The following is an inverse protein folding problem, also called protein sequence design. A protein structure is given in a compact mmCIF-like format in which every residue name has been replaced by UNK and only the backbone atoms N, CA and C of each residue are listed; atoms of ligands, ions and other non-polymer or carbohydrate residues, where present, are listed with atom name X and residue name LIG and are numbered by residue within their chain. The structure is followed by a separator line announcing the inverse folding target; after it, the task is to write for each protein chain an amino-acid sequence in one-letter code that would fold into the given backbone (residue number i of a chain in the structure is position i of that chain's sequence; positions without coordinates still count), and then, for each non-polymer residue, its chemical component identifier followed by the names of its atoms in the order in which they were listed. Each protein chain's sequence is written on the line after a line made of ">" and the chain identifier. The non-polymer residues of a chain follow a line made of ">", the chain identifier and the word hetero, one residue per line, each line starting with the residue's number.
data_IF_682323409941
#
_entry.id   IF_682323409941
#
_cell.length_a   1.000
_cell.length_b   1.000
_cell.length_c   1.000
_cell.angle_alpha   90.00
_cell.angle_beta   90.00
_cell.angle_gamma   90.00
#
_symmetry.space_group_name_H-M   'P 1'
#
loop_
_entity.id
_entity.type
_entity.pdbx_description
1 polymer ?
#
# COMPACT_ATOMS: atom_id res chain seq x y z
N UNK A 1 -0.38 9.08 -14.73
CA UNK A 1 -1.81 9.61 -14.43
C UNK A 1 -2.70 8.93 -14.43
N UNK A 2 -2.85 7.65 -15.61
CA UNK A 2 -4.56 7.09 -15.08
C UNK A 2 -4.98 6.44 -14.17
N UNK A 3 -3.84 5.96 -13.37
CA UNK A 3 -4.46 4.79 -11.83
C UNK A 3 -4.31 6.06 -11.28
N UNK A 4 -3.48 6.94 -10.87
CA UNK A 4 -3.93 8.20 -9.82
C UNK A 4 -5.42 8.89 -10.26
N UNK A 5 -5.67 8.67 -11.17
CA UNK A 5 -6.79 9.54 -11.75
C UNK A 5 -8.16 8.61 -11.20
N UNK A 6 -7.90 7.15 -11.64
CA UNK A 6 -8.87 6.10 -10.69
C UNK A 6 -8.70 6.24 -9.71
N UNK A 7 -8.20 6.41 -8.84
CA UNK A 7 -7.63 6.12 -7.33
C UNK A 7 -8.21 7.64 -7.04
N UNK A 8 -8.94 8.16 -7.32
CA UNK A 8 -9.24 9.65 -6.56
C UNK A 8 -7.68 10.47 -5.84
N UNK A 9 -6.61 10.03 -6.46
CA UNK A 9 -5.38 10.71 -5.90
C UNK A 9 -4.78 11.21 -7.17
N UNK A 10 -5.21 12.46 -7.19
CA UNK A 10 -4.85 13.25 -8.40
C UNK A 10 -4.45 14.92 -7.50
N UNK A 11 -3.71 15.75 -7.84
CA UNK A 11 -3.39 17.02 -7.39
C UNK A 11 -4.50 17.70 -7.25
N UNK A 12 -4.73 18.59 -6.53
CA UNK A 12 -5.69 19.78 -6.46
C UNK A 12 -5.88 20.43 -7.34
N UNK A 13 -5.02 20.16 -8.28
CA UNK A 13 -5.23 21.38 -10.01
C UNK A 13 -5.53 20.39 -10.95
N UNK A 14 -5.77 19.75 -11.01
CA UNK A 14 -6.08 18.42 -11.76
C UNK A 14 -7.64 17.97 -11.25
N UNK A 15 -8.50 17.51 -12.17
CA UNK A 15 -10.16 16.88 -12.20
C UNK A 15 -10.03 16.00 -13.39
N UNK A 16 -10.57 14.66 -12.90
CA UNK A 16 -11.10 14.04 -13.72
C UNK A 16 -12.17 13.87 -14.09
N UNK A 17 -13.24 13.96 -15.22
CA UNK A 17 -14.26 13.31 -15.79
C UNK A 17 -14.28 12.00 -16.54
N UNK A 18 -15.43 11.45 -16.52
CA UNK A 18 -15.59 10.29 -17.20
C UNK A 18 -16.95 9.64 -17.80
N UNK A 19 -17.57 9.13 -18.21
CA UNK A 19 -18.98 8.53 -18.63
C UNK A 19 -19.45 7.92 -17.83
N UNK A 20 -18.28 7.09 -17.39
CA UNK A 20 -18.79 6.42 -16.32
C UNK A 20 -17.83 5.03 -15.71
N UNK A 21 -17.87 5.07 -14.66
CA UNK A 21 -16.52 4.47 -13.21
C UNK A 21 -17.46 3.38 -13.02
N UNK A 22 -17.13 2.00 -13.68
CA UNK A 22 -17.41 0.57 -13.12
C UNK A 22 -16.18 -0.20 -12.03
N UNK A 23 -16.80 -0.55 -11.33
CA UNK A 23 -16.41 -1.83 -10.22
C UNK A 23 -16.51 -3.11 -10.77
N UNK A 24 -16.26 -4.06 -10.68
CA UNK A 24 -16.95 -5.24 -10.43
C UNK A 24 -17.89 -5.22 -11.00
N UNK A 25 -18.61 -4.75 -12.46
CA UNK A 25 -19.28 -4.74 -12.99
C UNK A 25 -20.90 -3.75 -12.62
N UNK A 26 -20.41 -2.97 -11.55
CA UNK A 26 -21.36 -2.00 -10.65
C UNK A 26 -20.88 -0.80 -10.99
N UNK A 27 -21.38 0.11 -11.49
CA UNK A 27 -21.37 1.52 -10.99
C UNK A 27 -20.90 2.46 -10.20
N UNK A 28 -19.61 3.08 -10.30
CA UNK A 28 -19.49 3.35 -8.66
C UNK A 28 -19.34 4.58 -8.50
N UNK A 29 -19.34 5.71 -7.92
CA UNK A 29 -19.33 7.11 -7.55
C UNK A 29 -17.67 7.26 -6.80
N UNK A 30 -17.15 6.35 -5.29
CA UNK A 30 -15.89 6.70 -4.94
C UNK A 30 -15.19 5.27 -5.05
N UNK A 31 -14.57 4.77 -5.25
CA UNK A 31 -13.58 3.58 -4.49
C UNK A 31 -12.77 3.57 -3.35
N UNK A 32 -12.78 4.53 -2.30
CA UNK A 32 -12.19 4.55 -1.49
C UNK A 32 -12.74 4.06 -0.31
N UNK A 33 -13.74 2.90 -0.51
CA UNK A 33 -14.27 2.13 0.81
C UNK A 33 -13.38 0.59 -0.17
N UNK A 34 -13.02 0.45 -1.18
CA UNK A 34 -12.38 -0.74 -1.52
C UNK A 34 -10.38 -0.47 -0.82
N UNK A 35 -9.96 0.18 -0.88
CA UNK A 35 -8.46 0.54 -0.69
C UNK A 35 -8.23 -0.13 0.36
N UNK A 36 -7.20 -1.48 0.48
CA UNK A 36 -6.13 -1.49 1.20
C UNK A 36 -6.85 -2.68 1.81
N UNK A 37 -8.17 -3.26 1.12
CA UNK A 37 -8.54 -4.76 1.54
C UNK A 37 -8.65 -5.13 0.07
N UNK A 38 -9.14 -4.71 -0.70
CA UNK A 38 -9.72 -5.34 -2.39
C UNK A 38 -8.90 -4.35 -3.76
N UNK A 39 -8.50 -3.38 -3.18
CA UNK A 39 -7.05 -2.90 -4.15
C UNK A 39 -6.57 -1.79 -3.45
N UNK A 40 -4.93 -2.55 -3.57
CA UNK A 40 -4.39 -1.98 -4.06
C UNK A 40 -3.13 -0.86 -4.71
N UNK A 41 -2.26 -0.13 -4.23
CA UNK A 41 -1.66 0.99 -4.98
C UNK A 41 -0.29 1.09 -4.85
N UNK A 42 0.82 0.57 -5.70
CA UNK A 42 1.95 0.75 -5.41
C UNK A 42 2.62 1.89 -6.65
N UNK A 43 2.96 3.01 -5.55
CA UNK A 43 3.52 4.08 -6.57
C UNK A 43 4.71 3.69 -7.34
N UNK A 44 5.06 4.83 -8.45
CA UNK A 44 5.72 4.46 -9.33
C UNK A 44 7.24 4.94 -9.10
N UNK A 45 6.73 5.72 -7.72
CA UNK A 45 8.23 6.35 -6.72
C UNK A 45 7.96 6.08 -5.29
N UNK A 46 8.07 4.74 -5.60
CA UNK A 46 7.58 3.57 -4.34
C UNK A 46 8.84 3.90 -3.11
N UNK A 47 9.90 4.78 -3.23
CA UNK A 47 10.97 4.59 -1.71
C UNK A 47 10.18 5.82 -1.34
N UNK A 48 9.59 6.71 -2.23
CA UNK A 48 8.65 7.83 -1.27
C UNK A 48 7.52 7.32 -0.02
N UNK A 49 6.90 5.87 -0.77
CA UNK A 49 5.63 5.77 0.31
C UNK A 49 6.62 4.89 1.69
N UNK A 50 7.77 4.82 1.95
CA UNK A 50 8.52 4.72 3.60
C UNK A 50 9.05 6.17 3.76
N UNK A 51 9.27 5.95 4.95
CA UNK A 51 9.72 7.39 5.78
C UNK A 51 11.48 6.32 6.42
N UNK A 52 11.98 7.66 5.97
CA UNK A 52 13.89 7.23 6.58
C UNK A 52 13.94 6.80 7.83
N UNK A 53 13.07 7.56 9.22
CA UNK A 53 13.49 7.68 10.01
C UNK A 53 13.07 6.25 10.90
N UNK A 54 11.86 5.32 10.19
CA UNK A 54 11.28 4.56 10.77
C UNK A 54 11.85 3.08 10.34
N UNK A 55 12.09 2.07 11.15
CA UNK A 55 12.01 0.77 10.47
C UNK A 55 10.67 0.33 9.99
N UNK A 56 10.93 -0.66 9.17
CA UNK A 56 9.68 -1.45 8.10
C UNK A 56 8.99 -2.19 9.19
N UNK A 57 9.54 -2.82 9.86
CA UNK A 57 8.27 -3.25 11.09
C UNK A 57 6.97 -2.42 11.57
N UNK A 58 7.08 -1.28 12.00
CA UNK A 58 6.34 -0.42 12.34
C UNK A 58 5.40 -0.05 11.23
N UNK A 59 6.22 0.75 9.87
CA UNK A 59 6.08 0.94 9.12
C UNK A 59 4.63 0.21 8.32
N UNK A 60 5.18 -0.78 7.96
CA UNK A 60 4.42 -2.18 7.91
C UNK A 60 2.95 -2.48 8.36
N UNK A 61 3.29 -2.54 9.70
CA UNK A 61 2.36 -2.82 11.00
C UNK A 61 1.53 -1.88 10.97
N UNK A 62 1.93 -0.02 10.91
CA UNK A 62 1.09 0.68 10.77
C UNK A 62 0.06 0.78 9.43
N UNK A 63 1.06 0.22 8.05
CA UNK A 63 -0.15 0.09 7.76
C UNK A 63 -1.05 -1.05 7.00
N UNK A 64 -0.94 -1.77 7.75
CA UNK A 64 -1.82 -3.03 7.73
C UNK A 64 -2.98 -3.03 8.91
N UNK A 65 -2.36 -2.30 10.05
CA UNK A 65 -3.28 -1.69 11.03
C UNK A 65 -4.36 -0.70 10.65
N UNK A 66 -3.99 0.21 9.75
CA UNK A 66 -5.03 1.35 9.40
C UNK A 66 -5.99 0.99 8.43
N UNK A 67 -6.18 -0.51 8.02
CA UNK A 67 -6.88 -1.07 6.72
C UNK A 67 -7.51 -2.29 8.02
N UNK A 68 -6.90 -3.11 8.57
CA UNK A 68 -7.54 -4.39 9.61
C UNK A 68 -7.22 -3.62 10.52
N UNK A 69 -8.16 -3.84 11.77
CA UNK A 69 -8.62 -3.90 12.74
C UNK A 69 -8.07 -5.61 13.77
N UNK A 70 -6.35 -5.67 13.89
CA UNK A 70 -5.95 -6.64 14.24
C UNK A 70 -4.73 -6.30 15.41
N UNK A 71 -4.67 -6.89 15.96
CA UNK A 71 -3.23 -6.75 17.11
C UNK A 71 -1.77 -6.81 16.59
N UNK A 72 -0.67 -6.43 16.87
CA UNK A 72 0.45 -5.79 16.69
C UNK A 72 1.48 -7.56 15.70
N UNK A 73 0.71 -8.95 16.53
CA UNK A 73 1.35 -9.94 16.60
C UNK A 73 0.67 -10.72 14.91
N UNK A 74 -0.42 -10.20 15.15
CA UNK A 74 -1.40 -10.72 13.96
C UNK A 74 -0.79 -10.10 12.80
N UNK A 75 -0.70 -8.76 12.83
CA UNK A 75 -0.23 -8.01 11.61
C UNK A 75 1.23 -8.31 11.09
N UNK A 76 1.91 -7.94 12.23
CA UNK A 76 3.54 -9.19 12.01
C UNK A 76 3.34 -10.57 11.51
N UNK A 77 2.84 -11.49 11.54
CA UNK A 77 1.94 -12.44 11.31
C UNK A 77 1.84 -12.87 9.46
N UNK A 78 0.94 -11.48 9.27
CA UNK A 78 0.35 -11.38 7.93
C UNK A 78 1.84 -10.89 6.99
N UNK A 79 1.95 -9.91 7.54
CA UNK A 79 3.44 -9.34 6.92
C UNK A 79 4.43 -10.48 6.37
N UNK A 80 4.74 -11.41 7.39
CA UNK A 80 5.73 -12.28 7.37
C UNK A 80 5.47 -13.43 6.34
N UNK A 81 4.17 -13.52 6.51
CA UNK A 81 3.54 -14.39 5.55
C UNK A 81 3.32 -13.83 3.38
N UNK A 82 3.29 -12.30 3.73
CA UNK A 82 3.29 -11.44 2.23
C UNK A 82 5.21 -11.49 1.99
N UNK A 83 5.71 -11.27 2.84
CA UNK A 83 7.66 -11.51 2.85
C UNK A 83 7.46 -12.93 2.22
N UNK A 84 7.17 -13.74 2.45
CA UNK A 84 7.62 -15.23 2.26
C UNK A 84 6.96 -15.08 0.70
N UNK A 85 6.24 -14.57 0.12
CA UNK A 85 5.65 -14.45 -1.30
C UNK A 85 6.32 -14.03 -2.60
N UNK A 86 6.89 -12.86 -1.94
CA UNK A 86 8.18 -12.42 -2.80
C UNK A 86 9.57 -12.47 -2.42
N UNK A 87 9.91 -14.41 -1.39
CA UNK A 87 11.20 -14.51 -1.58
C UNK A 87 11.76 -13.56 -0.47
N UNK A 88 11.48 -13.00 0.21
CA UNK A 88 12.30 -11.76 1.26
C UNK A 88 12.12 -12.49 2.53
N UNK A 89 12.85 -12.79 3.22
CA UNK A 89 13.00 -13.29 5.03
C UNK A 89 12.61 -12.05 6.00
N UNK A 90 11.48 -12.02 6.83
CA UNK A 90 11.19 -11.01 8.25
C UNK A 90 12.65 -10.48 8.89
N UNK A 91 12.97 -11.32 9.41
CA UNK A 91 14.36 -11.73 10.11
C UNK A 91 14.91 -9.93 9.82
N UNK A 92 15.30 -10.33 7.93
CA UNK A 92 16.32 -9.66 7.15
C UNK A 92 15.76 -8.29 6.54
N UNK A 93 14.40 -7.75 6.81
CA UNK A 93 13.96 -7.09 6.47
C UNK A 93 13.17 -5.92 7.76
N UNK A 94 12.28 -6.38 8.32
CA UNK A 94 11.77 -6.11 9.45
C UNK A 94 12.57 -5.12 10.36
N UNK A 95 13.51 -5.33 10.64
CA UNK A 95 14.82 -4.51 11.56
C UNK A 95 15.06 -3.23 10.77
N UNK A 96 14.96 -3.22 9.32
CA UNK A 96 15.60 -2.29 8.60
C UNK A 96 15.01 -1.14 8.27
N UNK A 97 15.84 -0.07 7.81
CA UNK A 97 15.04 1.39 7.12
C UNK A 97 15.12 1.58 5.75
N UNK A 98 14.18 1.92 5.53
CA UNK A 98 13.67 1.91 3.55
C UNK A 98 15.14 2.14 2.84
N UNK A 99 16.21 2.94 3.25
CA UNK A 99 17.01 3.33 2.21
C UNK A 99 18.15 1.89 2.32
N UNK A 100 18.01 0.49 3.03
CA UNK A 100 18.89 -0.02 3.49
C UNK A 100 18.81 -1.33 2.29
N UNK A 101 17.29 -1.92 2.33
CA UNK A 101 17.06 -2.81 1.10
C UNK A 101 18.28 -2.26 -0.48
N UNK A 102 18.17 -3.23 -1.33
CA UNK A 102 18.49 -3.04 -2.60
C UNK A 102 17.05 -2.66 -3.18
N UNK A 103 16.92 -2.12 -4.28
CA UNK A 103 15.56 -1.45 -4.83
C UNK A 103 15.01 -2.37 -5.67
N UNK A 104 15.11 -3.72 -5.57
CA UNK A 104 14.28 -4.56 -5.90
C UNK A 104 13.82 -5.45 -4.62
N UNK A 105 14.11 -5.17 -3.52
CA UNK A 105 13.50 -5.58 -2.18
C UNK A 105 12.76 -4.73 -1.46
#
# INVERSE_FOLDING_TARGET
>A
LIAKALLEYLPFDLTCTYDSYQFDGENVSRLSQYYGHTIGYISQNYAESFNDHTKLDKQLTAIYRKHYKSSKEEALSKIDKALSWVNLQSKDILNKYSFQPSGGQ
#
